data_IF_191246253807
#
_entry.id   IF_191246253807
#
_cell.length_a   1.000
_cell.length_b   1.000
_cell.length_c   1.000
_cell.angle_alpha   90.00
_cell.angle_beta   90.00
_cell.angle_gamma   90.00
#
_symmetry.space_group_name_H-M   'P 1'
#
loop_
_entity.id
_entity.type
_entity.pdbx_description
1 polymer ?
#
# COMPACT_ATOMS: atom_id res chain seq x y z
N UNK A 1 15.07 60.34 -2.87
CA UNK A 1 17.13 60.17 -2.81
C UNK A 1 17.88 59.88 -4.40
N UNK A 2 17.01 59.05 -4.93
CA UNK A 2 17.79 58.26 -5.97
C UNK A 2 17.38 59.69 -7.45
N UNK A 3 16.32 60.60 -7.42
CA UNK A 3 16.06 61.49 -8.16
C UNK A 3 17.29 62.60 -7.96
N UNK A 4 17.33 63.01 -6.59
CA UNK A 4 18.18 63.74 -6.02
C UNK A 4 19.43 63.77 -6.40
N UNK A 5 19.96 62.61 -6.22
CA UNK A 5 21.16 62.08 -6.46
C UNK A 5 21.95 61.98 -8.44
N UNK A 6 20.71 61.86 -8.79
CA UNK A 6 20.94 61.47 -10.33
C UNK A 6 21.13 62.90 -11.29
N UNK A 7 20.39 63.72 -10.72
CA UNK A 7 20.22 65.31 -11.04
C UNK A 7 21.42 65.68 -10.89
N UNK A 8 22.41 65.71 -9.79
CA UNK A 8 23.74 66.19 -9.15
C UNK A 8 24.95 65.69 -9.89
N UNK A 9 24.65 64.50 -10.50
CA UNK A 9 25.68 63.77 -11.51
C UNK A 9 25.98 64.30 -13.15
N UNK A 10 24.48 64.59 -13.17
CA UNK A 10 24.82 65.59 -14.87
C UNK A 10 24.64 66.94 -15.10
N UNK A 11 25.29 67.49 -14.08
CA UNK A 11 25.57 68.78 -13.52
C UNK A 11 27.35 69.11 -13.85
N UNK A 12 28.24 68.45 -13.19
CA UNK A 12 29.66 68.12 -13.36
C UNK A 12 30.16 67.34 -13.81
N UNK A 13 30.01 67.62 -15.14
CA UNK A 13 31.04 65.89 -15.95
C UNK A 13 32.08 65.83 -15.25
N UNK A 14 31.85 64.59 -14.54
CA UNK A 14 33.35 63.05 -14.70
C UNK A 14 32.37 62.20 -15.45
N UNK A 15 33.08 62.03 -16.41
CA UNK A 15 32.80 60.80 -17.07
C UNK A 15 33.16 59.55 -15.99
N UNK A 16 33.65 59.49 -15.14
CA UNK A 16 34.34 58.79 -14.34
C UNK A 16 33.45 58.02 -13.03
N UNK A 17 32.68 59.68 -12.83
CA UNK A 17 30.91 58.78 -12.04
C UNK A 17 30.35 59.06 -12.27
N UNK A 18 29.63 58.90 -13.55
CA UNK A 18 29.03 57.94 -14.63
C UNK A 18 28.77 56.47 -14.19
N UNK A 19 30.57 56.14 -14.97
CA UNK A 19 31.07 55.06 -14.94
C UNK A 19 30.82 54.14 -13.59
N UNK A 20 31.11 55.21 -12.66
CA UNK A 20 31.42 54.05 -11.15
C UNK A 20 29.90 53.87 -10.55
N UNK A 21 29.20 54.75 -11.01
CA UNK A 21 27.54 54.69 -10.55
C UNK A 21 26.91 53.68 -10.89
N UNK A 22 27.25 53.63 -12.67
CA UNK A 22 26.85 52.62 -13.45
C UNK A 22 27.10 51.03 -13.33
N UNK A 23 28.97 51.21 -12.65
CA UNK A 23 29.22 49.68 -12.24
C UNK A 23 28.60 49.18 -10.79
N UNK A 24 28.38 50.70 -10.19
CA UNK A 24 27.72 49.75 -8.50
C UNK A 24 25.86 49.89 -8.89
N UNK A 25 25.14 50.37 -9.69
CA UNK A 25 24.17 49.68 -9.97
C UNK A 25 24.26 48.51 -10.65
N UNK A 26 24.82 48.33 -11.93
CA UNK A 26 24.89 46.51 -12.40
C UNK A 26 25.65 46.21 -11.32
N UNK A 27 26.69 45.60 -9.85
CA UNK A 27 26.53 45.15 -8.92
C UNK A 27 25.77 44.54 -8.58
N UNK A 28 24.41 45.76 -8.29
CA UNK A 28 23.48 46.32 -7.56
C UNK A 28 22.40 45.20 -8.35
N UNK A 29 22.02 45.17 -9.64
CA UNK A 29 21.72 44.57 -10.02
C UNK A 29 21.69 42.82 -10.45
N UNK A 30 23.26 42.69 -10.60
CA UNK A 30 23.70 41.33 -9.91
C UNK A 30 23.07 40.73 -9.23
N UNK A 31 23.50 41.12 -8.10
CA UNK A 31 22.79 40.17 -6.75
C UNK A 31 21.61 40.28 -6.21
N UNK A 32 20.98 41.41 -6.98
CA UNK A 32 19.31 41.01 -7.06
C UNK A 32 18.79 39.87 -8.24
N UNK A 33 19.27 39.97 -9.04
CA UNK A 33 19.18 38.58 -10.37
C UNK A 33 19.74 37.67 -9.49
N UNK A 34 20.67 37.59 -8.86
CA UNK A 34 21.52 36.09 -8.38
C UNK A 34 20.41 35.82 -7.08
N UNK A 35 20.05 36.98 -6.19
CA UNK A 35 18.64 36.38 -5.47
C UNK A 35 17.11 35.84 -6.27
N UNK A 36 17.03 36.74 -6.90
CA UNK A 36 15.82 36.19 -7.46
C UNK A 36 16.27 34.73 -8.42
N UNK A 37 17.42 34.47 -9.04
CA UNK A 37 17.55 33.25 -9.43
C UNK A 37 17.38 32.29 -8.45
N UNK A 38 18.18 32.47 -7.15
CA UNK A 38 17.75 31.62 -5.94
C UNK A 38 16.53 31.41 -5.57
N UNK A 39 15.85 32.67 -5.38
CA UNK A 39 14.42 32.37 -4.78
C UNK A 39 13.56 31.14 -5.86
N UNK A 40 14.10 31.61 -7.29
CA UNK A 40 13.12 30.65 -8.41
C UNK A 40 13.76 29.78 -8.00
N UNK A 41 14.95 28.80 -8.46
CA UNK A 41 15.46 27.66 -8.25
C UNK A 41 14.78 27.07 -6.74
N UNK A 42 14.66 27.62 -5.62
CA UNK A 42 14.31 26.76 -4.54
C UNK A 42 13.05 26.68 -5.23
N UNK A 43 12.09 28.18 -5.30
CA UNK A 43 10.63 27.37 -5.62
C UNK A 43 10.24 25.98 -7.05
N UNK A 44 11.32 26.14 -7.89
CA UNK A 44 11.54 25.23 -8.56
C UNK A 44 11.75 23.80 -7.70
N UNK A 45 12.81 23.67 -7.25
CA UNK A 45 13.09 22.28 -6.07
C UNK A 45 12.43 22.21 -5.56
N UNK A 46 11.36 23.11 -4.81
CA UNK A 46 10.13 22.78 -3.92
C UNK A 46 9.09 22.01 -4.86
N UNK A 47 8.81 22.69 -5.48
CA UNK A 47 7.78 22.16 -6.76
C UNK A 47 7.76 20.36 -7.15
N UNK A 48 9.11 20.24 -7.79
CA UNK A 48 9.87 19.10 -7.97
C UNK A 48 9.35 18.26 -7.27
N UNK A 49 9.83 18.35 -6.15
CA UNK A 49 9.71 17.51 -4.94
C UNK A 49 8.21 17.12 -4.51
N UNK A 50 7.43 18.26 -4.24
CA UNK A 50 5.98 17.79 -4.43
C UNK A 50 5.33 16.81 -5.34
N UNK A 51 5.87 17.44 -6.87
CA UNK A 51 5.06 16.16 -7.55
C UNK A 51 5.85 14.90 -7.42
N UNK A 52 7.03 14.50 -7.53
CA UNK A 52 7.49 13.15 -7.03
C UNK A 52 6.73 12.56 -5.78
N UNK A 53 6.62 13.26 -4.72
CA UNK A 53 5.80 13.03 -3.68
C UNK A 53 4.34 12.68 -4.25
N UNK A 54 3.72 13.39 -4.52
CA UNK A 54 2.30 13.08 -4.81
C UNK A 54 2.35 11.86 -6.21
N UNK A 55 3.36 11.52 -6.66
CA UNK A 55 3.56 10.49 -8.19
C UNK A 55 3.23 9.17 -7.10
N UNK A 56 4.44 9.10 -6.19
CA UNK A 56 4.93 8.19 -5.51
C UNK A 56 3.59 7.69 -4.51
N UNK A 57 3.19 8.73 -3.76
CA UNK A 57 1.96 8.77 -2.84
C UNK A 57 0.57 8.04 -3.76
N UNK A 58 0.51 8.41 -4.73
CA UNK A 58 -0.47 7.92 -5.90
C UNK A 58 -0.44 6.68 -5.91
N UNK A 59 0.71 6.04 -6.62
CA UNK A 59 0.93 4.75 -6.93
C UNK A 59 0.88 3.64 -5.54
N UNK A 60 1.13 3.97 -3.95
CA UNK A 60 1.16 3.28 -3.37
C UNK A 60 -0.17 3.47 -2.76
N UNK A 61 -1.21 4.52 -2.60
CA UNK A 61 -2.59 4.54 -2.75
C UNK A 61 -3.26 3.36 -3.53
N UNK A 62 -3.00 3.42 -4.75
CA UNK A 62 -3.11 2.79 -5.52
C UNK A 62 -3.06 0.92 -5.21
N UNK A 63 -1.86 0.97 -5.12
CA UNK A 63 -1.09 -0.27 -4.54
C UNK A 63 -2.34 -1.21 -3.24
N UNK A 64 -1.86 -0.23 -2.29
CA UNK A 64 -2.80 -0.26 -0.67
C UNK A 64 -4.43 -0.39 -1.29
N UNK A 65 -4.94 0.20 -2.03
CA UNK A 65 -6.46 -0.31 -2.08
C UNK A 65 -6.95 -1.81 -2.93
N UNK A 66 -5.84 -2.07 -3.48
CA UNK A 66 -5.78 -3.46 -4.40
C UNK A 66 -5.84 -4.73 -2.88
N UNK A 67 -4.91 -4.13 -2.24
CA UNK A 67 -4.84 -4.82 -1.28
C UNK A 67 -5.57 -5.27 -0.23
N UNK A 68 -6.25 -4.40 -0.09
CA UNK A 68 -7.29 -4.30 1.16
C UNK A 68 -7.69 -4.71 0.40
N UNK A 69 -9.00 -4.75 -0.89
CA UNK A 69 -9.56 -5.34 -1.37
C UNK A 69 -9.37 -7.37 -1.55
N UNK A 70 -8.27 -7.73 -1.51
CA UNK A 70 -7.80 -8.92 -1.26
C UNK A 70 -7.49 -9.19 0.13
N UNK A 71 -7.05 -8.69 0.88
CA UNK A 71 -7.29 -8.95 2.13
C UNK A 71 -8.55 -9.16 2.84
N UNK A 72 -9.30 -8.05 2.51
CA UNK A 72 -10.65 -7.83 2.98
C UNK A 72 -11.16 -9.53 2.44
N UNK A 73 -11.05 -9.97 0.98
CA UNK A 73 -12.18 -11.06 0.94
C UNK A 73 -11.47 -12.27 1.29
N UNK A 74 -10.11 -12.42 1.52
CA UNK A 74 -9.49 -13.76 2.14
C UNK A 74 -9.85 -13.69 3.54
N UNK A 75 -10.53 -12.63 4.88
CA UNK A 75 -11.31 -12.47 6.30
C UNK A 75 -12.21 -12.80 5.63
N UNK A 76 -12.89 -12.29 4.89
CA UNK A 76 -14.41 -12.90 4.81
C UNK A 76 -14.60 -14.51 4.68
N UNK A 77 -13.74 -14.90 3.64
CA UNK A 77 -13.85 -16.57 3.48
C UNK A 77 -13.40 -17.29 4.78
N UNK A 78 -12.35 -16.81 5.55
CA UNK A 78 -11.88 -17.61 6.66
C UNK A 78 -13.29 -17.28 7.89
N UNK A 79 -13.55 -16.18 7.60
CA UNK A 79 -14.94 -16.39 8.59
C UNK A 79 -15.94 -17.32 7.60
N UNK A 80 -16.27 -17.58 6.65
CA UNK A 80 -17.23 -18.82 6.16
C UNK A 80 -16.48 -20.04 6.25
N UNK A 81 -15.13 -20.33 6.17
CA UNK A 81 -14.80 -21.19 6.54
C UNK A 81 -14.67 -21.79 8.00
N UNK A 82 -14.85 -20.83 8.56
CA UNK A 82 -15.32 -21.02 10.52
C UNK A 82 -16.23 -21.74 10.52
N UNK A 83 -17.41 -21.57 9.91
CA UNK A 83 -18.93 -22.09 9.90
C UNK A 83 -18.93 -23.51 9.29
N UNK A 84 -17.99 -24.03 8.85
CA UNK A 84 -17.87 -25.50 7.75
C UNK A 84 -18.51 -26.82 8.39
N UNK A 85 -18.87 -26.29 9.84
CA UNK A 85 -19.50 -27.39 10.63
C UNK A 85 -21.06 -27.16 10.01
N UNK A 86 -21.68 -26.61 9.30
CA UNK A 86 -22.87 -25.83 8.93
C UNK A 86 -23.08 -26.62 7.04
N UNK A 87 -22.43 -26.64 6.74
CA UNK A 87 -22.23 -26.33 5.49
C UNK A 87 -21.46 -27.60 4.60
N UNK A 88 -22.11 -28.33 3.80
CA UNK A 88 -21.56 -29.37 3.14
C UNK A 88 -20.62 -28.79 1.72
N UNK A 89 -21.05 -27.93 1.26
CA UNK A 89 -19.61 -27.09 0.77
C UNK A 89 -20.16 -25.48 0.67
N UNK A 90 -18.90 -25.13 0.48
CA UNK A 90 -18.54 -23.44 0.75
C UNK A 90 -18.48 -22.89 -0.71
N UNK A 91 -19.07 -21.71 -0.91
CA UNK A 91 -18.80 -21.06 -2.57
C UNK A 91 -17.72 -21.08 -3.28
N UNK A 92 -18.06 -21.66 -4.41
CA UNK A 92 -17.44 -21.42 -5.59
C UNK A 92 -16.44 -20.47 -6.20
N UNK A 93 -16.51 -19.52 -5.72
CA UNK A 93 -15.52 -18.19 -5.98
C UNK A 93 -14.31 -18.45 -4.62
N UNK A 94 -14.42 -18.71 -4.14
CA UNK A 94 -13.27 -19.23 -3.17
C UNK A 94 -12.45 -20.04 -4.28
N UNK A 95 -12.44 -20.80 -5.11
CA UNK A 95 -11.22 -21.25 -5.96
C UNK A 95 -10.58 -20.39 -6.62
N UNK A 96 -11.33 -19.77 -7.17
CA UNK A 96 -11.05 -18.94 -8.48
C UNK A 96 -10.09 -17.82 -7.78
N UNK A 97 -10.00 -17.23 -6.70
CA UNK A 97 -9.01 -16.40 -6.29
C UNK A 97 -7.61 -16.54 -6.10
N UNK A 98 -6.59 -15.69 -6.89
CA UNK A 98 -5.27 -15.88 -7.23
C UNK A 98 -5.19 -14.53 -6.24
N UNK A 99 -4.39 -14.72 -5.07
CA UNK A 99 -3.80 -13.98 -4.57
C UNK A 99 -2.41 -14.08 -4.98
N UNK A 100 -1.43 -14.76 -5.46
CA UNK A 100 -0.17 -14.72 -5.79
C UNK A 100 -0.12 -12.78 -6.42
N UNK A 101 -0.87 -12.23 -7.02
CA UNK A 101 -0.66 -11.39 -8.54
C UNK A 101 -0.24 -9.96 -7.74
N UNK A 102 -0.85 -9.83 -6.28
CA UNK A 102 -0.33 -8.63 -5.47
C UNK A 102 0.39 -9.20 -5.08
N UNK A 103 1.41 -10.08 -4.20
CA UNK A 103 2.62 -10.19 -4.15
C UNK A 103 3.54 -9.55 -5.21
N UNK A 104 3.50 -9.88 -6.22
CA UNK A 104 4.08 -9.21 -7.15
C UNK A 104 3.85 -7.62 -7.22
N UNK A 105 3.12 -7.10 -7.01
CA UNK A 105 3.17 -6.18 -7.67
C UNK A 105 4.20 -4.99 -6.04
N UNK A 106 3.78 -5.86 -5.27
CA UNK A 106 4.52 -4.68 -3.67
C UNK A 106 5.78 -4.79 -3.57
N UNK A 107 6.31 -6.37 -4.79
CA UNK A 107 7.84 -6.28 -4.72
C UNK A 107 7.96 -5.46 -5.94
N UNK A 108 7.47 -4.75 -6.86
CA UNK A 108 7.71 -4.65 -7.84
C UNK A 108 7.81 -2.18 -7.60
N UNK A 109 7.02 -2.32 -6.42
CA UNK A 109 6.46 -1.08 -5.78
C UNK A 109 7.83 -0.74 -4.48
N UNK A 110 8.11 -1.73 -4.30
CA UNK A 110 9.27 -1.26 -3.09
C UNK A 110 10.29 -0.02 -3.42
N UNK A 111 10.51 0.28 -4.51
CA UNK A 111 11.31 1.69 -4.66
C UNK A 111 10.80 2.51 -4.58
N UNK A 112 9.13 2.68 -5.28
CA UNK A 112 8.26 4.08 -4.94
C UNK A 112 8.38 4.30 -2.84
N UNK A 113 8.06 3.19 -2.72
CA UNK A 113 8.29 3.34 -0.55
C UNK A 113 9.89 3.65 -0.41
N UNK A 114 10.82 3.47 -0.82
CA UNK A 114 12.46 3.86 -0.49
C UNK A 114 12.33 5.35 -1.19
N UNK A 115 11.63 5.53 -2.36
CA UNK A 115 11.72 6.91 -2.07
C UNK A 115 10.97 8.20 -1.79
N UNK A 116 9.87 7.99 -1.75
CA UNK A 116 8.88 7.87 -0.42
C UNK A 116 9.75 8.61 0.81
N UNK A 117 10.22 7.51 1.54
CA UNK A 117 10.92 7.35 2.54
C UNK A 117 12.00 8.72 2.55
N UNK A 118 12.77 8.58 1.59
CA UNK A 118 13.41 9.56 1.32
C UNK A 118 13.65 10.98 1.25
N UNK A 119 11.88 11.35 0.62
CA UNK A 119 11.38 12.42 0.54
C UNK A 119 11.06 13.20 1.14
N UNK A 120 10.78 12.18 2.58
CA UNK A 120 10.17 12.62 3.77
C UNK A 120 11.26 13.01 4.39
N UNK A 121 11.33 14.41 4.91
CA UNK A 121 12.30 15.32 6.01
C UNK A 121 12.02 14.43 7.57
N UNK A 122 10.58 14.52 7.57
CA UNK A 122 10.52 14.67 9.16
C UNK A 122 10.01 13.13 9.64
N UNK A 123 9.46 12.25 8.78
CA UNK A 123 9.43 10.84 9.01
C UNK A 123 9.62 9.73 7.83
N UNK A 124 10.58 8.98 8.41
CA UNK A 124 11.06 8.48 7.61
C UNK A 124 10.97 6.83 7.70
N UNK A 125 9.46 6.62 7.83
CA UNK A 125 8.55 5.32 8.50
C UNK A 125 8.12 4.55 7.48
N UNK A 126 8.26 5.11 6.09
CA UNK A 126 7.05 4.53 5.22
C UNK A 126 7.88 3.15 4.76
N UNK A 127 8.84 3.33 4.33
CA UNK A 127 9.86 2.00 4.11
C UNK A 127 9.93 0.84 4.77
N UNK A 128 9.42 1.51 6.31
CA UNK A 128 9.99 0.26 7.31
C UNK A 128 8.37 -0.54 7.38
N UNK A 129 7.35 0.07 7.47
CA UNK A 129 5.95 0.19 7.93
C UNK A 129 5.66 -0.98 6.18
N UNK A 130 6.32 -0.43 5.06
CA UNK A 130 5.64 -1.22 4.24
C UNK A 130 6.31 -2.41 4.05
N UNK A 131 7.23 -2.69 4.66
CA UNK A 131 8.29 -3.92 4.17
C UNK A 131 7.81 -4.97 5.44
N UNK A 132 7.27 -4.42 6.64
CA UNK A 132 6.40 -4.86 7.57
C UNK A 132 5.44 -5.53 6.97
N UNK A 133 4.41 -4.94 6.16
CA UNK A 133 2.87 -5.04 5.44
C UNK A 133 3.34 -6.12 4.60
N UNK A 134 4.52 -6.33 3.70
CA UNK A 134 4.81 -6.79 2.26
C UNK A 134 5.22 -8.44 2.83
N UNK A 135 5.78 -8.42 4.24
CA UNK A 135 5.97 -9.67 4.52
C UNK A 135 5.01 -10.49 5.25
N UNK A 136 3.91 -9.40 5.73
CA UNK A 136 3.03 -10.38 6.05
C UNK A 136 1.53 -10.86 5.20
N UNK A 137 1.94 -9.64 4.56
CA UNK A 137 0.48 -10.06 2.89
C UNK A 137 1.30 -11.40 2.43
N UNK A 138 2.55 -11.41 2.19
CA UNK A 138 3.20 -12.67 1.95
C UNK A 138 3.03 -13.82 2.40
N UNK A 139 3.61 -13.96 3.52
CA UNK A 139 2.61 -14.96 4.09
C UNK A 139 0.95 -15.28 4.46
N UNK A 140 0.39 -14.46 4.86
CA UNK A 140 -0.72 -14.69 4.45
C UNK A 140 -1.12 -15.37 3.44
N UNK A 141 -1.17 -14.91 2.41
CA UNK A 141 -0.99 -15.88 0.59
C UNK A 141 -0.88 -17.13 0.96
N UNK A 142 0.66 -17.36 1.76
CA UNK A 142 1.20 -18.60 1.82
C UNK A 142 0.24 -19.69 2.50
N UNK A 143 -0.48 -19.15 3.82
CA UNK A 143 -1.19 -19.70 4.12
C UNK A 143 -2.29 -19.87 4.05
N UNK A 144 -3.27 -18.88 3.21
CA UNK A 144 -4.12 -18.91 2.49
C UNK A 144 -4.23 -19.71 1.48
N UNK A 145 -3.19 -19.97 0.42
CA UNK A 145 -3.21 -20.84 -0.69
C UNK A 145 -3.28 -22.13 -0.14
N UNK A 146 -2.97 -22.66 1.05
CA UNK A 146 -2.49 -23.60 1.72
C UNK A 146 -3.97 -24.38 1.87
N UNK A 147 -4.68 -23.59 2.67
CA UNK A 147 -6.15 -23.84 3.04
C UNK A 147 -6.68 -23.85 1.57
N UNK A 148 -7.03 -23.25 0.72
CA UNK A 148 -7.49 -22.92 -0.70
C UNK A 148 -7.19 -24.48 -1.48
N UNK A 149 -5.99 -24.48 -1.10
CA UNK A 149 -5.44 -25.86 -2.08
C UNK A 149 -6.44 -27.18 -1.54
N UNK A 150 -6.50 -27.42 -0.38
CA UNK A 150 -6.82 -28.70 0.86
C UNK A 150 -8.27 -28.41 0.26
N UNK A 151 -8.94 -27.46 0.46
CA UNK A 151 -10.79 -27.31 0.20
C UNK A 151 -11.08 -27.22 -1.38
N UNK A 152 -10.32 -27.02 -2.40
CA UNK A 152 -10.11 -27.12 -3.44
C UNK A 152 -10.49 -28.81 -4.01
N UNK A 153 -9.35 -29.91 -3.14
CA UNK A 153 -9.01 -31.28 -2.92
C UNK A 153 -10.33 -31.39 -2.82
N UNK A 154 -10.77 -31.18 -1.62
CA UNK A 154 -12.65 -31.51 -1.04
C UNK A 154 -13.53 -31.26 -2.02
N UNK A 155 -13.68 -29.95 -2.32
CA UNK A 155 -14.37 -29.79 -3.29
C UNK A 155 -15.06 -30.48 -4.94
N UNK A 156 -13.71 -30.72 -4.98
CA UNK A 156 -13.70 -31.70 -6.57
C UNK A 156 -13.99 -32.82 -6.19
N UNK A 157 -13.79 -34.05 -5.12
CA UNK A 157 -14.27 -35.26 -4.63
C UNK A 157 -15.42 -35.04 -4.02
N UNK A 158 -16.19 -33.83 -3.48
CA UNK A 158 -17.42 -34.31 -3.05
C UNK A 158 -18.03 -33.53 -4.11
N UNK A 159 -18.48 -32.73 -5.07
CA UNK A 159 -18.96 -32.47 -6.29
C UNK A 159 -19.00 -33.93 -7.30
N UNK A 160 -17.29 -34.29 -7.27
CA UNK A 160 -17.47 -35.47 -8.20
C UNK A 160 -18.68 -36.43 -7.62
N UNK A 161 -18.12 -36.95 -6.18
CA UNK A 161 -19.74 -37.80 -5.61
C UNK A 161 -21.37 -37.94 -5.58
N UNK A 162 -21.22 -36.20 -5.81
CA UNK A 162 -22.74 -35.84 -6.19
C UNK A 162 -23.06 -36.11 -7.23
N UNK A 163 -25.20 -36.68 -6.55
CA UNK A 163 -26.06 -37.19 -7.52
C UNK A 163 -26.06 -35.84 -8.24
N UNK A 164 -26.53 -36.27 -9.93
CA UNK A 164 -27.02 -34.96 -10.91
C UNK A 164 -27.74 -33.91 -9.81
N UNK A 165 -29.04 -34.15 -9.89
CA UNK A 165 -29.84 -33.33 -9.64
C UNK A 165 -29.67 -32.56 -7.95
N UNK A 166 -27.95 -33.09 -7.46
CA UNK A 166 -27.97 -32.08 -6.85
C UNK A 166 -26.83 -30.90 -7.22
N UNK A 167 -25.91 -31.80 -8.24
CA UNK A 167 -25.51 -30.70 -8.84
C UNK A 167 -26.22 -29.83 -9.39
N UNK A 168 -27.03 -29.56 -10.15
CA UNK A 168 -28.49 -29.33 -10.82
C UNK A 168 -28.61 -27.87 -9.93
N UNK A 169 -28.85 -28.39 -8.36
CA UNK A 169 -29.76 -27.55 -7.27
C UNK A 169 -28.51 -26.43 -6.99
N UNK A 170 -26.91 -26.88 -6.96
CA UNK A 170 -26.04 -26.27 -6.38
C UNK A 170 -25.74 -25.41 -7.35
N UNK A 171 -25.64 -25.34 -8.72
CA UNK A 171 -25.68 -24.64 -9.60
C UNK A 171 -26.86 -23.68 -9.51
N UNK A 172 -27.81 -23.52 -9.59
CA UNK A 172 -28.84 -23.06 -9.53
C UNK A 172 -29.36 -21.68 -8.73
N UNK A 173 -28.71 -22.09 -7.56
CA UNK A 173 -28.92 -21.88 -6.15
C UNK A 173 -27.89 -20.65 -5.69
N UNK A 174 -26.65 -21.01 -6.16
CA UNK A 174 -25.38 -20.53 -5.95
C UNK A 174 -24.80 -20.34 -4.73
N UNK A 175 -24.17 -21.24 -4.39
CA UNK A 175 -23.79 -21.03 -3.12
C UNK A 175 -24.05 -22.20 -1.65
N UNK A 176 -23.38 -22.32 -0.93
CA UNK A 176 -23.85 -22.98 0.62
C UNK A 176 -24.51 -23.90 0.64
N UNK A 177 -24.47 -25.42 0.60
CA UNK A 177 -25.46 -26.17 0.31
C UNK A 177 -25.41 -26.63 2.50
N UNK A 178 -26.44 -26.40 3.17
CA UNK A 178 -26.70 -27.09 4.83
C UNK A 178 -26.64 -28.49 4.40
N UNK A 179 -25.80 -28.80 5.39
CA UNK A 179 -26.07 -30.39 6.03
C UNK A 179 -27.23 -30.90 5.79
N UNK A 180 -27.73 -31.81 5.40
CA UNK A 180 -29.16 -32.62 5.47
C UNK A 180 -29.37 -33.61 6.72
N UNK A 181 -28.36 -33.58 7.22
CA UNK A 181 -27.93 -34.40 8.67
C UNK A 181 -26.50 -34.20 9.43
N UNK A 182 -26.37 -34.14 11.26
CA UNK A 182 -25.78 -34.27 11.73
C UNK A 182 -24.70 -35.26 11.00
N UNK A 183 -23.27 -34.79 10.13
CA UNK A 183 -22.53 -35.86 10.03
C UNK A 183 -21.04 -36.06 11.14
N UNK A 184 -20.25 -36.79 10.90
CA UNK A 184 -18.84 -37.35 11.30
C UNK A 184 -18.46 -36.42 10.72
N UNK A 185 -17.49 -35.31 11.08
CA UNK A 185 -16.25 -34.43 10.31
C UNK A 185 -15.60 -35.57 8.93
N UNK A 186 -14.89 -34.92 8.48
CA UNK A 186 -14.56 -35.60 7.06
C UNK A 186 -13.18 -35.47 7.47
N UNK A 187 -12.06 -35.90 7.08
CA UNK A 187 -10.89 -35.60 7.32
C UNK A 187 -10.16 -34.36 6.73
N UNK A 188 -11.03 -33.83 5.65
CA UNK A 188 -10.64 -32.91 5.03
C UNK A 188 -11.17 -32.18 6.36
N UNK A 189 -12.63 -31.52 6.59
CA UNK A 189 -12.90 -30.76 7.22
C UNK A 189 -12.27 -30.46 8.63
N UNK A 190 -11.85 -31.84 9.13
CA UNK A 190 -10.75 -31.82 10.07
C UNK A 190 -8.96 -30.96 10.11
N UNK A 191 -9.07 -31.27 8.88
CA UNK A 191 -7.61 -30.66 7.99
C UNK A 191 -7.62 -29.19 8.16
N UNK A 192 -8.69 -28.64 7.26
CA UNK A 192 -9.27 -27.48 7.26
C UNK A 192 -9.68 -26.30 8.35
N UNK A 193 -10.18 -27.37 9.73
CA UNK A 193 -10.49 -26.96 11.02
C UNK A 193 -9.14 -26.30 11.49
N UNK A 194 -7.96 -27.21 11.40
CA UNK A 194 -6.71 -27.77 11.88
C UNK A 194 -6.35 -26.38 11.16
N UNK A 195 -6.22 -26.18 10.07
CA UNK A 195 -5.26 -25.01 9.41
C UNK A 195 -5.40 -23.64 9.22
N UNK A 196 -7.29 -23.78 9.65
CA UNK A 196 -7.47 -21.89 10.09
C UNK A 196 -7.28 -21.78 11.62
N UNK A 197 -7.26 -22.86 12.58
CA UNK A 197 -7.38 -22.79 14.23
C UNK A 197 -5.91 -22.89 14.37
N UNK A 198 -4.91 -23.25 13.62
CA UNK A 198 -3.01 -23.72 13.96
C UNK A 198 -2.91 -22.15 14.27
N UNK A 199 -1.54 -22.36 15.15
CA UNK A 199 -0.97 -21.22 15.03
C UNK A 199 0.12 -20.82 14.05
N UNK A 200 0.30 -19.70 13.37
CA UNK A 200 0.59 -18.96 12.39
C UNK A 200 2.41 -18.30 12.60
N UNK A 201 2.64 -18.54 12.61
CA UNK A 201 4.51 -18.67 12.63
C UNK A 201 5.38 -18.08 11.84
N UNK A 202 6.22 -17.11 11.59
CA UNK A 202 7.09 -16.64 10.63
C UNK A 202 8.10 -15.86 11.30
N UNK A 203 9.00 -15.83 10.52
CA UNK A 203 10.46 -14.64 10.39
C UNK A 203 10.42 -13.80 9.18
N UNK A 204 10.54 -12.42 9.91
CA UNK A 204 10.50 -11.52 8.67
C UNK A 204 11.32 -9.72 9.14
N UNK A 205 12.33 -9.44 8.44
CA UNK A 205 12.76 -8.33 9.27
C UNK A 205 12.98 -8.74 10.63
N UNK A 206 14.18 -9.44 10.51
CA UNK A 206 14.79 -10.10 11.82
C UNK A 206 13.74 -10.47 13.06
N UNK A 207 12.50 -10.02 13.34
CA UNK A 207 11.47 -10.93 14.16
C UNK A 207 10.90 -11.99 14.04
N UNK A 208 10.72 -12.35 14.40
CA UNK A 208 9.75 -13.60 14.80
C UNK A 208 8.46 -12.98 14.79
N UNK A 209 7.37 -13.57 14.02
CA UNK A 209 5.88 -12.95 14.54
C UNK A 209 5.00 -14.25 14.64
N UNK A 210 4.35 -14.59 16.04
CA UNK A 210 2.83 -14.97 16.43
C UNK A 210 2.23 -15.15 16.26
N UNK A 211 0.87 -15.84 15.59
CA UNK A 211 -0.47 -15.37 15.71
C UNK A 211 -1.02 -16.49 16.04
N UNK A 212 -2.52 -16.86 17.23
CA UNK A 212 -2.86 -18.06 17.70
C UNK A 212 -3.73 -18.82 16.26
N UNK A 213 -3.72 -18.08 14.95
CA UNK A 213 -4.62 -18.22 14.33
C UNK A 213 -4.26 -17.28 12.66
N UNK A 214 -4.76 -18.07 11.81
CA UNK A 214 -4.32 -16.83 9.99
C UNK A 214 -5.49 -16.04 10.27
N UNK A 215 -7.02 -16.24 10.90
CA UNK A 215 -7.67 -14.99 11.15
C UNK A 215 -7.04 -13.68 12.17
N UNK A 216 -6.29 -13.94 13.44
CA UNK A 216 -5.78 -12.55 13.93
C UNK A 216 -4.85 -12.33 12.81
N UNK A 217 -4.11 -13.22 12.22
CA UNK A 217 -2.96 -12.53 11.38
C UNK A 217 -3.82 -11.71 10.25
N UNK A 218 -4.76 -11.81 10.04
CA UNK A 218 -5.53 -10.84 9.08
C UNK A 218 -5.98 -9.76 9.28
N UNK A 219 -6.19 -9.96 11.13
CA UNK A 219 -6.60 -7.92 11.95
C UNK A 219 -5.54 -7.65 12.25
N UNK A 220 -4.25 -7.82 12.27
CA UNK A 220 -3.13 -7.69 12.69
C UNK A 220 -2.69 -7.34 11.54
N UNK A 221 -3.13 -7.32 10.16
CA UNK A 221 -2.63 -6.97 9.11
C UNK A 221 -3.48 -5.76 8.70
N UNK A 222 -4.76 -5.36 8.90
CA UNK A 222 -5.29 -4.80 8.49
C UNK A 222 -5.34 -3.54 9.72
N UNK A 223 -4.51 -3.71 10.95
CA UNK A 223 -3.82 -2.57 11.52
C UNK A 223 -2.83 -2.16 10.99
N UNK A 224 -1.95 -3.00 10.38
CA UNK A 224 -0.38 -2.42 9.85
C UNK A 224 -0.97 -1.81 8.51
N UNK A 225 -2.08 -2.00 8.07
CA UNK A 225 -2.13 -1.58 6.48
C UNK A 225 -2.92 0.04 6.78
N UNK A 226 -3.71 0.44 7.93
CA UNK A 226 -4.10 1.45 8.50
C UNK A 226 -3.20 2.36 8.58
N UNK A 227 -1.63 2.09 9.57
CA UNK A 227 -0.80 2.95 9.97
C UNK A 227 0.08 2.94 8.78
N UNK A 228 0.00 1.91 7.43
CA UNK A 228 0.46 2.48 6.38
C UNK A 228 0.03 3.27 5.79
N UNK A 229 -1.35 3.08 5.28
CA UNK A 229 -2.31 3.79 4.69
C UNK A 229 -1.84 5.56 4.76
N UNK A 230 -2.19 5.53 6.28
CA UNK A 230 -1.81 7.05 7.18
C UNK A 230 -0.45 7.67 6.82
N UNK A 231 0.63 6.53 6.76
CA UNK A 231 1.44 7.34 7.16
C UNK A 231 1.89 7.49 4.99
N UNK A 232 1.77 6.63 4.02
CA UNK A 232 1.67 7.16 2.76
C UNK A 232 0.80 8.60 2.54
N UNK A 233 -0.14 8.46 3.20
CA UNK A 233 -0.95 10.02 3.00
C UNK A 233 -0.68 11.04 3.56
N UNK A 234 -0.37 11.15 4.34
CA UNK A 234 0.43 11.80 5.64
C UNK A 234 1.85 12.27 4.74
N UNK A 235 1.97 11.76 3.92
CA UNK A 235 3.36 12.28 3.18
C UNK A 235 3.17 13.64 2.15
N UNK A 236 1.99 13.60 1.42
CA UNK A 236 1.18 15.08 1.34
C UNK A 236 1.01 16.03 2.02
N UNK A 237 1.85 17.03 2.03
CA UNK A 237 1.36 17.84 3.13
C UNK A 237 0.39 19.05 2.00
N UNK A 238 -1.06 18.71 2.10
CA UNK A 238 -2.03 19.42 1.58
C UNK A 238 -2.27 20.74 2.22
N UNK A 239 -1.41 21.06 3.01
CA UNK A 239 -1.52 22.91 3.83
C UNK A 239 -0.80 23.31 3.40
N UNK A 240 -1.54 24.10 2.30
CA UNK A 240 -0.18 25.47 1.43
C UNK A 240 -0.40 26.49 3.18
N UNK A 241 1.34 26.37 2.92
CA UNK A 241 2.11 27.17 4.04
C UNK A 241 2.44 28.57 3.59
#
# INVERSE_FOLDING_TARGET
>A
MLTYGTLRIFIDEKIEAISAFGSILSGIGTFFAAYAAIYIFNGWKVQANFDLKKEHVNQLSILLSMAYDEVHRISEILINLNNIETHEVICENFIEINANDLRMEFYKNIINAKMLDRLNTKNKEVFSHYAKYQIHLFYLVKYFNNIQNQYTEYYVNHISSMPMGQKDDFRKNGYFIKYKRKKSKSDIETKLTYLISHEVVFTGNNKKYVYNNITEMTKEMEEIYNKLEKIVLDSINLKLN
#
